data_IF_663674464171
#
_entry.id   IF_663674464171
#
_cell.length_a   1.000
_cell.length_b   1.000
_cell.length_c   1.000
_cell.angle_alpha   90.00
_cell.angle_beta   90.00
_cell.angle_gamma   90.00
#
_symmetry.space_group_name_H-M   'P 1'
#
loop_
_entity.id
_entity.type
_entity.pdbx_description
1 polymer ?
#
# COMPACT_ATOMS: atom_id res chain seq x y z
N UNK A 1 1.93 8.85 -23.98
CA UNK A 1 3.48 8.40 -23.98
C UNK A 1 4.01 7.18 -22.94
N UNK A 2 4.96 6.55 -23.43
CA UNK A 2 5.74 5.61 -22.45
C UNK A 2 6.38 5.74 -21.63
N UNK A 3 6.78 5.32 -20.41
CA UNK A 3 7.66 6.04 -19.69
C UNK A 3 9.20 5.12 -19.92
N UNK A 4 8.77 3.58 -19.98
CA UNK A 4 9.93 2.57 -20.17
C UNK A 4 9.87 2.32 -21.83
N UNK A 5 9.95 3.41 -22.36
CA UNK A 5 9.90 3.19 -24.29
C UNK A 5 11.14 2.01 -24.72
N UNK A 6 11.78 1.53 -23.67
CA UNK A 6 13.06 0.54 -24.43
C UNK A 6 13.12 -0.25 -23.87
N UNK A 7 12.09 -0.68 -22.84
CA UNK A 7 12.00 -1.85 -22.62
C UNK A 7 10.47 -2.76 -22.90
N UNK A 8 10.18 -3.91 -23.34
CA UNK A 8 9.34 -4.57 -23.32
C UNK A 8 8.81 -5.33 -22.20
N UNK A 9 7.81 -5.92 -22.63
CA UNK A 9 6.82 -6.98 -21.18
C UNK A 9 8.28 -8.11 -20.95
N UNK A 10 8.69 -8.18 -19.73
CA UNK A 10 9.69 -8.89 -19.57
C UNK A 10 9.19 -10.68 -19.45
N UNK A 11 9.76 -11.34 -20.23
CA UNK A 11 9.28 -12.57 -20.47
C UNK A 11 10.24 -13.85 -20.49
N UNK A 12 9.94 -15.21 -19.90
CA UNK A 12 10.65 -16.29 -19.69
C UNK A 12 11.31 -16.64 -20.88
N UNK A 13 12.85 -16.74 -20.63
CA UNK A 13 13.91 -17.81 -21.84
C UNK A 13 14.74 -18.56 -21.34
N UNK A 14 14.99 -18.98 -20.21
CA UNK A 14 15.09 -20.13 -19.63
C UNK A 14 16.38 -20.04 -18.76
N UNK A 15 16.61 -20.73 -18.55
CA UNK A 15 18.07 -20.37 -17.65
C UNK A 15 19.26 -20.47 -18.22
N UNK A 16 19.41 -20.69 -19.25
CA UNK A 16 20.63 -20.06 -20.02
C UNK A 16 20.92 -19.17 -20.82
N UNK A 17 19.40 -18.26 -20.67
CA UNK A 17 19.57 -17.29 -21.47
C UNK A 17 20.53 -16.08 -20.71
N UNK A 18 21.15 -15.16 -21.97
CA UNK A 18 22.11 -13.99 -21.29
C UNK A 18 21.77 -12.92 -21.42
N UNK A 19 20.32 -12.65 -21.60
CA UNK A 19 19.45 -11.83 -21.43
C UNK A 19 19.26 -11.15 -20.22
N UNK A 20 20.11 -9.66 -19.89
CA UNK A 20 19.33 -8.93 -18.47
C UNK A 20 17.90 -9.20 -18.30
N UNK A 21 17.10 -8.76 -18.98
CA UNK A 21 16.01 -8.11 -19.44
C UNK A 21 14.71 -9.21 -19.84
N UNK A 22 15.07 -10.35 -18.86
CA UNK A 22 14.09 -11.81 -19.25
C UNK A 22 14.40 -12.69 -18.31
N UNK A 23 13.47 -13.34 -17.55
CA UNK A 23 13.00 -14.18 -16.65
C UNK A 23 13.95 -15.47 -17.33
N UNK A 24 15.05 -15.94 -16.39
CA UNK A 24 15.52 -17.27 -16.52
C UNK A 24 14.94 -18.22 -15.73
N UNK A 25 14.14 -18.32 -15.12
CA UNK A 25 13.42 -19.04 -13.78
C UNK A 25 12.15 -18.71 -13.74
N UNK A 26 11.61 -17.58 -13.60
CA UNK A 26 9.66 -17.45 -13.25
C UNK A 26 9.32 -17.47 -14.74
N UNK A 27 8.83 -19.02 -14.70
CA UNK A 27 7.63 -18.93 -15.74
C UNK A 27 6.33 -19.01 -15.44
N UNK A 28 5.58 -18.11 -15.48
CA UNK A 28 4.55 -17.82 -15.01
C UNK A 28 3.25 -18.73 -15.53
N UNK A 29 3.55 -19.36 -16.51
CA UNK A 29 2.30 -20.51 -17.00
C UNK A 29 3.09 -21.75 -16.43
N UNK A 30 4.16 -22.20 -16.02
CA UNK A 30 4.66 -23.19 -15.11
C UNK A 30 4.30 -24.33 -13.91
N UNK A 31 3.53 -25.26 -14.33
CA UNK A 31 2.69 -25.97 -13.51
C UNK A 31 3.48 -26.85 -12.64
N UNK A 32 3.56 -26.11 -11.38
CA UNK A 32 4.46 -26.81 -9.99
C UNK A 32 3.44 -27.12 -9.21
N UNK A 33 3.46 -28.32 -8.91
CA UNK A 33 2.25 -29.29 -7.90
C UNK A 33 1.03 -28.92 -8.18
N UNK A 34 0.84 -29.16 -9.36
CA UNK A 34 -0.24 -28.85 -9.81
C UNK A 34 -1.34 -27.21 -9.98
N UNK A 35 -0.07 -26.50 -10.07
CA UNK A 35 -0.75 -24.90 -9.36
C UNK A 35 0.48 -23.75 -10.48
N UNK A 36 -0.12 -23.03 -10.98
CA UNK A 36 0.61 -22.45 -12.00
C UNK A 36 1.89 -21.42 -10.95
N UNK A 37 3.29 -21.28 -11.10
CA UNK A 37 4.07 -20.59 -11.20
C UNK A 37 3.57 -19.21 -10.00
N UNK A 38 3.20 -18.58 -11.08
CA UNK A 38 2.03 -17.09 -11.10
C UNK A 38 1.51 -17.14 -9.57
N UNK A 39 0.96 -17.94 -9.30
CA UNK A 39 -0.38 -18.34 -8.61
C UNK A 39 0.18 -19.09 -7.17
N UNK A 40 1.47 -20.06 -7.40
CA UNK A 40 2.39 -20.05 -6.26
C UNK A 40 2.59 -18.19 -5.56
N UNK A 41 3.72 -17.83 -6.15
CA UNK A 41 4.53 -16.62 -5.87
C UNK A 41 3.74 -15.16 -5.45
N UNK A 42 3.07 -15.25 -6.31
CA UNK A 42 1.85 -13.88 -6.52
C UNK A 42 2.54 -13.03 -6.14
N UNK A 43 3.85 -12.48 -7.38
CA UNK A 43 4.55 -11.56 -6.60
C UNK A 43 3.77 -9.86 -7.14
N UNK A 44 4.35 -8.94 -5.64
CA UNK A 44 3.59 -8.04 -6.05
C UNK A 44 4.80 -6.67 -5.51
N UNK A 45 4.80 -6.03 -6.98
CA UNK A 45 5.32 -4.27 -6.49
C UNK A 45 4.97 -3.66 -5.42
N UNK A 46 5.83 -3.20 -4.47
CA UNK A 46 5.65 -1.75 -3.70
C UNK A 46 5.78 -0.32 -4.51
N UNK A 47 4.52 0.06 -3.70
CA UNK A 47 4.56 1.62 -4.87
C UNK A 47 5.63 2.47 -4.41
N UNK A 48 5.51 2.56 -3.12
CA UNK A 48 6.84 2.97 -2.54
C UNK A 48 7.96 3.56 -2.41
N UNK A 49 8.86 2.30 -2.97
CA UNK A 49 10.74 1.99 -3.19
C UNK A 49 10.65 2.63 -4.73
N UNK A 50 9.55 1.79 -5.69
CA UNK A 50 9.61 2.04 -7.08
C UNK A 50 9.36 3.13 -7.59
N UNK A 51 8.00 4.43 -6.71
CA UNK A 51 7.76 5.52 -7.56
C UNK A 51 8.04 6.67 -6.47
N UNK A 52 8.07 6.25 -5.01
CA UNK A 52 8.08 7.11 -4.05
C UNK A 52 9.48 7.80 -3.57
N UNK A 53 10.06 6.85 -3.36
CA UNK A 53 11.78 6.72 -3.25
C UNK A 53 12.70 7.53 -3.78
N UNK A 54 13.36 8.70 -3.10
CA UNK A 54 13.91 9.33 -4.54
C UNK A 54 15.80 8.63 -4.18
N UNK A 55 15.89 7.94 -3.54
CA UNK A 55 17.13 7.52 -3.18
C UNK A 55 18.23 8.31 -2.00
N UNK A 56 17.46 9.12 -0.83
CA UNK A 56 17.69 9.73 0.04
C UNK A 56 18.29 8.80 0.90
N UNK A 57 19.17 8.97 2.08
CA UNK A 57 19.44 8.02 2.92
C UNK A 57 19.76 9.03 4.19
N UNK A 58 20.06 8.63 5.64
CA UNK A 58 20.15 9.84 6.74
C UNK A 58 21.42 10.80 6.73
N UNK A 59 21.82 10.60 5.43
CA UNK A 59 23.58 11.20 5.14
C UNK A 59 23.34 12.34 3.85
N UNK A 60 22.26 12.12 3.00
CA UNK A 60 22.11 12.94 2.03
C UNK A 60 21.11 13.05 1.77
N UNK A 61 20.95 13.88 0.19
CA UNK A 61 19.58 14.26 -0.53
C UNK A 61 19.15 13.34 -1.39
N UNK A 62 17.97 13.25 -2.21
CA UNK A 62 17.65 12.40 -3.12
C UNK A 62 18.29 12.34 -4.43
N UNK A 63 18.80 11.40 -5.10
CA UNK A 63 20.01 10.76 -5.99
C UNK A 63 18.93 10.43 -7.38
N UNK A 64 17.21 10.14 -7.53
CA UNK A 64 16.93 9.98 -8.80
C UNK A 64 16.38 10.93 -8.85
N UNK A 65 16.56 10.99 -10.14
CA UNK A 65 15.90 12.19 -11.33
C UNK A 65 14.64 11.80 -11.41
N UNK A 66 13.70 11.45 -11.46
CA UNK A 66 12.67 10.48 -12.00
C UNK A 66 11.16 11.68 -12.09
N UNK A 67 11.17 11.68 -13.58
CA UNK A 67 10.62 12.45 -14.27
C UNK A 67 8.67 12.68 -13.71
N UNK A 68 8.03 11.60 -12.83
CA UNK A 68 6.99 11.61 -12.31
C UNK A 68 7.16 12.42 -10.73
N UNK A 69 8.54 12.70 -10.67
CA UNK A 69 8.46 13.08 -9.10
C UNK A 69 8.77 14.83 -9.28
N UNK A 70 8.46 15.03 -10.48
CA UNK A 70 8.55 16.85 -10.57
C UNK A 70 7.36 17.71 -9.73
N UNK A 71 7.86 18.91 -9.89
CA UNK A 71 6.42 19.73 -8.86
C UNK A 71 5.34 19.73 -9.84
N UNK A 72 4.02 20.29 -9.01
CA UNK A 72 2.98 20.28 -9.80
C UNK A 72 1.66 20.08 -9.57
N UNK A 73 0.51 19.97 -9.54
CA UNK A 73 -0.94 19.86 -9.07
C UNK A 73 -0.95 18.48 -8.64
N UNK A 74 -1.37 18.32 -6.95
CA UNK A 74 -1.03 17.02 -6.47
C UNK A 74 -1.61 15.98 -7.35
N UNK A 75 -3.48 16.10 -7.94
CA UNK A 75 -3.53 15.22 -8.61
C UNK A 75 -3.01 14.96 -10.19
N UNK A 76 -2.71 15.67 -10.34
CA UNK A 76 -2.12 15.31 -11.48
C UNK A 76 -0.81 14.98 -11.40
N UNK A 77 0.04 14.94 -10.74
CA UNK A 77 0.69 14.10 -10.01
C UNK A 77 0.89 12.76 -9.62
N UNK A 78 -0.48 12.46 -8.95
CA UNK A 78 -0.44 10.78 -8.71
C UNK A 78 -1.44 10.43 -9.91
N UNK A 79 -2.08 10.75 -10.75
CA UNK A 79 -2.57 10.29 -12.27
C UNK A 79 -1.23 10.14 -12.88
N UNK A 80 -0.53 11.12 -13.20
CA UNK A 80 1.00 10.42 -13.44
C UNK A 80 1.63 9.13 -13.09
N UNK A 81 1.93 9.56 -11.98
CA UNK A 81 2.72 8.24 -10.87
C UNK A 81 1.66 6.94 -11.27
N UNK A 82 0.27 7.20 -11.03
CA UNK A 82 -0.20 5.94 -11.40
C UNK A 82 -0.30 5.71 -13.11
N UNK A 83 0.15 6.01 -14.33
CA UNK A 83 0.62 6.21 -15.39
C UNK A 83 1.95 5.53 -15.43
N UNK A 84 2.77 5.49 -14.61
CA UNK A 84 4.05 5.11 -14.79
C UNK A 84 4.12 3.45 -14.30
N UNK A 85 3.45 3.95 -12.68
CA UNK A 85 3.28 2.59 -11.82
C UNK A 85 2.78 1.52 -12.58
N UNK A 86 1.01 1.73 -13.42
CA UNK A 86 0.82 0.53 -14.23
C UNK A 86 1.65 0.43 -15.50
N UNK A 87 2.26 1.36 -16.32
CA UNK A 87 3.09 0.71 -16.99
C UNK A 87 4.25 0.06 -16.35
N UNK A 88 4.98 0.04 -15.39
CA UNK A 88 5.98 -0.87 -15.05
C UNK A 88 5.29 -2.03 -14.44
N UNK A 89 3.99 -1.88 -13.77
CA UNK A 89 3.60 -3.47 -13.28
C UNK A 89 3.61 -4.52 -14.58
N UNK A 90 2.61 -4.05 -15.77
CA UNK A 90 2.33 -4.68 -16.65
C UNK A 90 3.87 -4.96 -17.78
N UNK A 91 5.02 -4.02 -17.58
CA UNK A 91 6.23 -4.88 -18.24
C UNK A 91 6.66 -5.63 -17.25
N UNK A 92 6.87 -5.15 -15.93
CA UNK A 92 7.49 -6.36 -14.98
C UNK A 92 7.25 -7.53 -14.98
N UNK A 93 5.90 -7.49 -15.60
CA UNK A 93 4.91 -9.02 -15.86
C UNK A 93 4.83 -9.34 -14.20
N UNK A 94 3.93 -8.72 -13.24
CA UNK A 94 3.59 -8.77 -12.14
C UNK A 94 2.06 -8.22 -11.81
N UNK A 95 1.54 -9.92 -11.16
CA UNK A 95 -0.26 -9.56 -11.19
C UNK A 95 -0.18 -8.93 -10.08
N UNK A 96 0.32 -8.14 -9.22
CA UNK A 96 -0.10 -7.62 -7.81
C UNK A 96 0.44 -6.33 -7.80
N UNK A 97 0.23 -5.37 -7.13
CA UNK A 97 0.85 -4.02 -6.18
C UNK A 97 0.85 -4.14 -4.93
N UNK A 98 1.41 -3.27 -4.35
CA UNK A 98 0.67 -2.84 -2.88
C UNK A 98 1.08 -1.47 -3.14
N UNK A 99 0.42 -0.81 -1.69
CA UNK A 99 0.48 0.96 -1.95
C UNK A 99 0.22 1.28 -0.13
N UNK A 100 0.49 2.21 0.21
CA UNK A 100 0.41 3.32 1.36
C UNK A 100 -0.35 3.95 0.45
N UNK A 101 -1.17 4.65 1.35
CA UNK A 101 -2.09 5.96 1.56
C UNK A 101 -1.42 7.08 0.10
N UNK A 102 -0.78 7.77 1.25
CA UNK A 102 0.28 8.84 0.87
C UNK A 102 1.35 8.45 -0.30
N UNK A 103 1.76 7.48 -0.41
CA UNK A 103 2.33 6.50 -1.93
C UNK A 103 1.27 7.08 -2.92
N UNK A 104 -0.05 7.31 -3.29
CA UNK A 104 -0.91 7.29 -4.26
C UNK A 104 -1.26 8.54 -4.11
N UNK A 105 -1.41 9.51 -3.10
CA UNK A 105 -1.80 11.23 -3.17
C UNK A 105 -0.77 11.77 -2.36
N UNK A 106 -1.01 13.08 -2.74
CA UNK A 106 -0.58 13.87 -1.36
C UNK A 106 -1.73 14.16 -0.19
N UNK A 107 -1.46 14.19 0.78
CA UNK A 107 -2.19 14.37 2.30
C UNK A 107 -3.30 15.73 2.15
N UNK A 108 -3.00 16.11 1.17
CA UNK A 108 -3.43 17.55 1.13
C UNK A 108 -3.24 18.93 2.78
N UNK A 109 -3.42 19.79 3.61
CA UNK A 109 -3.54 20.25 4.60
C UNK A 109 -5.17 20.34 5.29
N UNK A 110 -5.72 19.38 4.88
CA UNK A 110 -6.82 18.90 5.90
C UNK A 110 -7.36 17.75 5.59
N UNK A 111 -7.94 16.97 6.45
CA UNK A 111 -8.69 16.11 6.64
C UNK A 111 -9.54 15.52 5.63
N UNK A 112 -10.57 16.33 5.14
CA UNK A 112 -11.29 16.53 4.47
C UNK A 112 -10.48 16.28 2.75
N UNK A 113 -9.50 17.27 2.63
CA UNK A 113 -8.42 17.43 1.15
C UNK A 113 -8.30 15.70 1.02
N UNK A 114 -7.61 15.50 2.21
CA UNK A 114 -6.78 13.59 2.31
C UNK A 114 -8.31 13.13 2.10
N UNK A 115 -9.59 13.06 2.57
CA UNK A 115 -10.51 12.51 2.15
C UNK A 115 -11.04 12.13 0.57
N UNK A 116 -11.34 13.63 -0.01
CA UNK A 116 -11.14 14.19 -1.22
C UNK A 116 -10.48 13.43 -2.39
N UNK A 117 -9.05 13.35 -1.83
CA UNK A 117 -7.68 12.79 -2.73
C UNK A 117 -7.72 11.39 -2.82
N UNK A 118 -7.95 10.60 -1.64
CA UNK A 118 -8.17 9.42 -1.65
C UNK A 118 -9.10 8.89 -2.66
N UNK A 119 -10.40 9.29 -2.42
CA UNK A 119 -11.77 9.16 -3.29
C UNK A 119 -10.95 9.03 -5.26
N UNK A 120 -10.78 10.08 -5.31
CA UNK A 120 -10.47 10.53 -6.31
C UNK A 120 -9.18 9.58 -7.56
N UNK A 121 -8.36 9.22 -6.45
CA UNK A 121 -7.14 8.58 -6.97
C UNK A 121 -7.76 7.22 -6.73
N UNK A 122 -8.72 6.37 -6.16
CA UNK A 122 -9.50 5.28 -6.34
C UNK A 122 -10.06 4.70 -7.20
N UNK A 123 -10.58 5.80 -8.07
CA UNK A 123 -11.33 5.67 -9.40
C UNK A 123 -10.03 5.33 -10.58
N UNK A 124 -9.22 6.20 -10.02
CA UNK A 124 -8.21 6.28 -10.87
C UNK A 124 -7.72 4.99 -11.29
N UNK A 125 -6.91 4.38 -9.95
CA UNK A 125 -6.60 3.15 -9.95
C UNK A 125 -7.02 2.00 -10.37
N UNK A 126 -8.67 2.06 -9.88
CA UNK A 126 -9.40 1.15 -10.38
C UNK A 126 -9.65 1.00 -11.91
N UNK A 127 -9.62 2.07 -12.48
CA UNK A 127 -9.79 1.88 -13.74
C UNK A 127 -8.18 1.73 -14.61
N UNK A 128 -7.33 1.99 -14.18
CA UNK A 128 -6.00 1.39 -14.51
C UNK A 128 -6.06 0.15 -14.15
N UNK A 129 -6.43 -1.02 -13.25
CA UNK A 129 -6.57 -2.05 -12.62
C UNK A 129 -7.68 -3.02 -13.95
N UNK A 130 -8.62 -2.60 -14.44
CA UNK A 130 -9.09 -2.79 -15.81
C UNK A 130 -8.77 -2.34 -16.91
N UNK A 131 -7.95 -1.45 -17.33
CA UNK A 131 -7.26 -1.41 -18.19
C UNK A 131 -6.26 -2.56 -18.50
N UNK A 132 -5.19 -2.95 -17.18
CA UNK A 132 -4.65 -3.56 -17.12
C UNK A 132 -4.40 -5.47 -16.51
N UNK A 133 -5.17 -5.47 -16.09
CA UNK A 133 -5.55 -6.95 -15.20
C UNK A 133 -4.93 -7.07 -14.19
N UNK A 134 -3.68 -6.14 -13.67
CA UNK A 134 -3.04 -5.96 -12.34
C UNK A 134 -3.96 -6.17 -11.54
N UNK A 135 -3.87 -6.12 -10.16
CA UNK A 135 -4.80 -6.57 -8.64
C UNK A 135 -3.75 -6.48 -7.79
N UNK A 136 -4.91 -5.51 -6.50
CA UNK A 136 -3.83 -5.44 -5.60
C UNK A 136 -3.89 -6.10 -4.81
N UNK A 137 -2.66 -6.25 -3.99
CA UNK A 137 -2.68 -7.40 -3.32
C UNK A 137 -3.27 -7.09 -2.01
N UNK A 138 -2.32 -5.80 -1.38
CA UNK A 138 -3.39 -5.10 -0.37
C UNK A 138 -2.43 -3.58 -0.06
N UNK A 139 -3.41 -2.69 0.64
CA UNK A 139 -3.30 -1.52 0.80
C UNK A 139 -2.81 -1.29 2.26
N UNK A 140 -2.97 -0.23 2.74
CA UNK A 140 -2.26 0.50 3.97
C UNK A 140 -1.90 1.76 4.09
N UNK A 141 -2.01 2.24 5.36
CA UNK A 141 -1.70 3.88 5.48
C UNK A 141 -0.51 4.14 6.26
N UNK A 142 -0.10 5.01 5.48
CA UNK A 142 0.78 5.79 6.22
C UNK A 142 1.17 6.48 7.91
N UNK A 143 0.58 5.61 8.91
CA UNK A 143 0.55 6.62 10.00
C UNK A 143 2.57 6.64 10.41
N UNK A 144 3.34 6.84 9.70
CA UNK A 144 4.41 6.80 10.52
C UNK A 144 5.46 8.04 10.41
N UNK A 145 5.30 8.52 8.79
CA UNK A 145 6.34 9.57 8.03
C UNK A 145 5.93 10.79 8.41
N UNK A 146 4.70 11.47 8.37
CA UNK A 146 4.75 12.71 8.87
C UNK A 146 4.60 13.23 10.26
N UNK A 147 5.53 14.08 10.42
CA UNK A 147 5.73 14.59 12.10
C UNK A 147 4.33 14.48 12.97
N UNK A 148 3.27 14.80 13.13
CA UNK A 148 2.58 14.46 13.71
C UNK A 148 2.12 13.05 14.46
N UNK A 149 3.16 12.08 13.87
CA UNK A 149 3.47 10.27 14.21
C UNK A 149 4.56 10.47 14.87
N UNK A 150 5.58 11.34 15.30
CA UNK A 150 6.59 11.52 16.06
C UNK A 150 6.59 10.91 17.51
N UNK A 151 5.38 10.56 18.33
CA UNK A 151 5.19 9.92 19.35
C UNK A 151 4.19 8.47 19.35
N UNK A 152 3.90 8.25 17.75
CA UNK A 152 3.16 7.21 17.79
C UNK A 152 1.67 7.64 17.22
N UNK A 153 1.06 6.87 16.42
CA UNK A 153 -0.63 6.62 16.05
C UNK A 153 -1.19 6.44 16.99
N UNK A 154 -1.47 5.32 16.86
CA UNK A 154 -2.66 4.68 17.52
C UNK A 154 -1.86 4.48 19.00
N UNK A 155 -1.10 4.37 19.38
CA UNK A 155 -0.13 4.61 20.53
C UNK A 155 -0.14 6.39 21.40
N UNK A 156 -0.29 6.98 20.54
CA UNK A 156 0.20 8.52 20.59
C UNK A 156 -0.61 8.77 21.91
N UNK A 157 0.11 9.42 22.66
CA UNK A 157 -0.49 10.32 24.10
C UNK A 157 -1.79 11.46 23.73
N UNK A 158 -1.27 12.16 22.37
CA UNK A 158 -2.20 12.99 22.08
C UNK A 158 -3.31 12.15 21.10
N UNK A 159 -4.51 12.66 21.36
CA UNK A 159 -6.05 11.68 21.06
C UNK A 159 -6.59 12.54 19.55
N UNK A 160 -5.99 13.33 19.66
CA UNK A 160 -6.15 14.28 17.73
C UNK A 160 -5.28 13.42 17.17
N UNK A 161 -4.10 13.09 17.38
CA UNK A 161 -3.01 12.33 16.48
C UNK A 161 -3.99 10.73 16.39
N UNK A 162 -3.83 10.13 17.18
CA UNK A 162 -4.93 8.88 17.46
C UNK A 162 -5.93 9.03 16.29
N UNK A 163 -6.92 10.28 16.38
CA UNK A 163 -8.53 10.04 15.55
C UNK A 163 -7.65 10.40 13.98
N UNK A 164 -6.64 11.00 13.76
CA UNK A 164 -6.24 11.42 12.76
C UNK A 164 -5.82 9.70 11.92
N UNK A 165 -5.25 9.25 12.34
CA UNK A 165 -4.18 7.47 12.18
C UNK A 165 -5.62 7.19 12.13
N UNK A 166 -6.36 6.97 12.83
CA UNK A 166 -7.91 5.94 12.61
C UNK A 166 -8.41 6.70 11.23
N UNK A 167 -8.57 8.14 10.99
CA UNK A 167 -9.36 8.14 9.91
C UNK A 167 -8.29 8.44 8.36
N UNK A 168 -7.51 7.76 8.25
CA UNK A 168 -6.41 7.43 7.47
C UNK A 168 -6.97 5.72 6.94
N UNK A 169 -6.51 5.15 8.36
CA UNK A 169 -6.95 3.63 8.55
C UNK A 169 -8.46 3.60 7.59
N UNK A 170 -9.46 4.02 7.69
CA UNK A 170 -10.62 3.81 7.30
C UNK A 170 -10.65 4.29 5.96
N UNK A 171 -10.15 5.01 5.41
CA UNK A 171 -10.22 5.76 4.08
C UNK A 171 -9.20 4.71 3.24
N UNK A 172 -7.97 4.64 3.68
CA UNK A 172 -7.09 3.35 3.04
C UNK A 172 -7.78 2.06 3.04
N UNK A 173 -8.18 1.55 3.81
CA UNK A 173 -8.96 0.42 3.82
C UNK A 173 -10.58 0.33 3.41
N UNK A 174 -10.97 1.81 2.91
CA UNK A 174 -12.47 1.74 1.91
C UNK A 174 -11.76 1.57 0.54
N UNK A 175 -10.61 2.23 0.39
CA UNK A 175 -9.75 2.76 -1.24
C UNK A 175 -9.29 1.07 -1.43
N UNK A 176 -8.66 0.49 -0.46
CA UNK A 176 -8.53 -0.92 -0.71
C UNK A 176 -9.39 -2.21 -1.12
N UNK A 177 -11.36 -2.15 -0.15
CA UNK A 177 -11.93 -3.18 -0.45
C UNK A 177 -12.70 -2.51 -2.41
N UNK A 178 -12.70 -0.98 -2.78
CA UNK A 178 -13.23 -0.55 -3.48
C UNK A 178 -12.02 -1.24 -5.12
N UNK A 179 -10.90 -1.38 -4.59
CA UNK A 179 -9.81 -1.69 -5.40
C UNK A 179 -9.66 -3.39 -5.60
N UNK A 180 -10.72 -4.09 -5.00
CA UNK A 180 -10.50 -5.48 -4.97
C UNK A 180 -9.31 -5.88 -4.01
N UNK A 181 -8.60 -5.28 -3.49
CA UNK A 181 -7.13 -5.95 -2.14
C UNK A 181 -7.92 -7.08 -1.81
N UNK A 182 -6.81 -7.99 -2.09
CA UNK A 182 -6.88 -9.22 -0.42
C UNK A 182 -7.03 -9.03 0.31
N UNK A 183 -5.58 -8.09 1.15
CA UNK A 183 -5.21 -7.98 2.07
C UNK A 183 -5.29 -6.59 2.47
N UNK A 184 -5.53 -6.47 4.38
CA UNK A 184 -5.00 -4.87 4.15
C UNK A 184 -4.27 -5.15 5.70
N UNK A 185 -3.06 -4.32 5.36
CA UNK A 185 -1.83 -4.26 5.79
C UNK A 185 -1.64 -3.48 7.45
N UNK A 186 -1.39 -3.78 8.31
CA UNK A 186 -1.03 -2.57 9.29
C UNK A 186 0.40 -2.89 9.92
N UNK A 187 1.23 -2.22 9.68
CA UNK A 187 2.63 -1.71 9.87
C UNK A 187 2.92 -0.85 11.13
N UNK A 188 2.80 -1.07 12.25
CA UNK A 188 3.39 -0.32 13.51
C UNK A 188 4.72 0.34 13.37
N UNK A 189 5.18 1.26 12.04
CA UNK A 189 6.41 1.61 12.26
C UNK A 189 6.61 2.95 13.52
N UNK A 190 5.67 3.77 14.15
CA UNK A 190 5.77 4.32 14.94
C UNK A 190 5.23 4.26 16.58
N UNK A 191 4.39 2.79 16.17
CA UNK A 191 4.17 1.87 17.24
C UNK A 191 4.99 1.38 18.23
N UNK A 192 5.09 2.07 19.03
CA UNK A 192 6.54 1.63 20.30
C UNK A 192 7.03 3.03 21.38
N UNK A 193 7.96 3.01 21.26
CA UNK A 193 8.57 4.21 22.39
C UNK A 193 10.56 4.16 21.90
N UNK A 194 10.70 5.42 21.93
CA UNK A 194 12.22 5.30 22.64
C UNK A 194 12.55 5.60 23.63
N UNK A 195 12.16 5.40 24.53
CA UNK A 195 12.59 5.29 25.69
C UNK A 195 11.39 5.22 26.59
N UNK A 196 11.27 4.20 27.81
CA UNK A 196 10.54 3.98 29.01
C UNK A 196 10.07 5.18 29.86
N UNK A 197 11.03 5.97 30.13
CA UNK A 197 11.16 7.45 30.89
C UNK A 197 9.93 8.11 30.81
N UNK A 198 9.05 8.11 29.44
CA UNK A 198 8.02 8.87 29.52
C UNK A 198 6.72 8.16 28.44
N UNK A 199 6.80 6.80 28.81
CA UNK A 199 6.00 5.55 27.85
C UNK A 199 4.96 5.42 28.95
N UNK A 200 3.78 5.15 28.96
CA UNK A 200 2.77 4.58 29.79
C UNK A 200 2.60 2.90 28.73
N UNK A 201 3.18 2.13 29.23
CA UNK A 201 3.44 0.79 28.71
C UNK A 201 2.00 0.53 28.23
N UNK A 202 1.19 0.25 29.55
CA UNK A 202 0.24 -0.23 29.95
C UNK A 202 -0.74 0.44 29.01
N UNK A 203 -0.95 1.78 29.29
CA UNK A 203 -2.33 2.67 28.16
C UNK A 203 -1.96 2.91 26.67
N UNK A 204 -0.64 2.56 26.45
CA UNK A 204 -0.56 1.98 24.83
C UNK A 204 -1.04 0.99 24.40
N UNK A 205 -0.63 0.08 24.99
CA UNK A 205 -1.06 -1.28 24.60
C UNK A 205 -2.98 -1.61 24.89
N UNK A 206 -3.62 -1.01 25.51
CA UNK A 206 -4.43 -0.62 25.69
C UNK A 206 -5.38 0.22 24.30
N UNK A 207 -4.73 1.63 24.13
CA UNK A 207 -5.47 2.39 23.21
C UNK A 207 -5.27 1.47 21.82
N UNK A 208 -4.06 0.75 21.79
CA UNK A 208 -3.66 0.29 20.33
C UNK A 208 -4.79 -1.19 20.12
N UNK A 209 -4.75 -2.01 21.35
CA UNK A 209 -5.95 -3.06 21.37
C UNK A 209 -7.19 -2.47 20.87
N UNK A 210 -7.60 -1.21 21.22
CA UNK A 210 -9.08 -0.42 21.08
C UNK A 210 -9.25 -0.47 19.68
N UNK A 211 -8.02 0.39 19.19
CA UNK A 211 -7.58 0.74 17.49
C UNK A 211 -8.03 -0.27 17.18
N UNK A 212 -7.12 -1.66 16.99
CA UNK A 212 -7.14 -2.92 16.18
C UNK A 212 -8.51 -3.82 16.09
N UNK A 213 -9.58 -3.05 17.13
CA UNK A 213 -10.99 -3.47 17.42
C UNK A 213 -11.68 -2.71 16.72
N UNK A 214 -11.51 -1.45 16.39
CA UNK A 214 -12.39 -0.52 15.73
C UNK A 214 -12.04 -1.24 14.47
N UNK A 215 -10.95 -1.01 13.76
CA UNK A 215 -10.30 -1.38 12.34
C UNK A 215 -10.98 -2.67 12.13
N UNK A 216 -11.10 -3.97 13.10
CA UNK A 216 -11.85 -5.12 12.71
C UNK A 216 -13.28 -4.89 12.21
N UNK A 217 -13.96 -4.01 13.07
CA UNK A 217 -15.53 -3.32 13.20
C UNK A 217 -15.63 -3.31 12.09
N UNK A 218 -14.88 -1.93 11.39
CA UNK A 218 -15.21 -0.97 10.42
C UNK A 218 -14.75 -1.69 9.07
N UNK A 219 -14.05 -3.08 9.17
CA UNK A 219 -13.89 -4.34 7.86
C UNK A 219 -15.19 -4.60 7.76
N UNK A 220 -15.87 -5.44 9.38
CA UNK A 220 -16.77 -6.14 8.94
C UNK A 220 -17.89 -4.78 8.54
N UNK A 221 -18.43 -3.90 9.01
CA UNK A 221 -19.15 -2.73 8.60
C UNK A 221 -19.12 -2.39 7.02
N UNK A 222 -18.24 -2.56 6.46
CA UNK A 222 -17.59 -1.75 4.95
C UNK A 222 -18.36 -3.22 3.92
N UNK A 223 -18.40 -4.57 4.65
CA UNK A 223 -18.90 -5.50 4.30
C UNK A 223 -20.43 -5.70 3.92
N UNK A 224 -20.87 -5.50 5.29
CA UNK A 224 -22.30 -5.08 4.91
C UNK A 224 -22.89 -4.18 4.42
N UNK A 225 -22.35 -2.94 3.97
CA UNK A 225 -22.80 -2.09 3.05
C UNK A 225 -22.57 -2.39 1.82
N UNK A 226 -21.86 -3.52 1.53
CA UNK A 226 -21.15 -3.90 -0.06
C UNK A 226 -22.37 -5.23 -0.15
N UNK A 227 -23.01 -6.00 0.26
CA UNK A 227 -23.66 -6.93 0.27
C UNK A 227 -25.38 -6.09 -0.10
N UNK A 228 -25.56 -5.35 0.31
CA UNK A 228 -26.64 -4.65 0.80
C UNK A 228 -27.42 -4.26 -1.46
N UNK A 229 -25.64 -3.75 -2.08
CA UNK A 229 -25.85 -3.25 -3.24
C UNK A 229 -26.10 -4.25 -4.27
N UNK A 230 -25.31 -5.59 -4.55
CA UNK A 230 -25.24 -6.23 -5.12
C UNK A 230 -25.81 -7.59 -5.35
N UNK A 231 -26.44 -8.05 -6.46
CA UNK A 231 -26.71 -9.33 -6.15
C UNK A 231 -25.72 -10.59 -6.34
N UNK A 232 -25.52 -11.55 -5.40
CA UNK A 232 -24.64 -12.68 -5.17
C UNK A 232 -23.52 -12.82 -6.62
N UNK A 233 -22.69 -12.51 -6.09
CA UNK A 233 -21.01 -13.00 -6.72
C UNK A 233 -20.52 -13.03 -5.56
N UNK A 234 -19.48 -13.82 -5.72
CA UNK A 234 -18.70 -14.75 -4.50
C UNK A 234 -17.43 -13.64 -4.62
N UNK A 235 -17.54 -12.60 -3.89
CA UNK A 235 -16.73 -11.51 -3.78
C UNK A 235 -16.00 -12.02 -2.47
N UNK A 236 -14.60 -12.43 -2.37
CA UNK A 236 -13.91 -12.48 -1.55
C UNK A 236 -13.36 -11.21 -0.33
N UNK A 237 -14.20 -11.97 0.79
CA UNK A 237 -13.27 -11.28 2.58
C UNK A 237 -12.63 -10.63 1.99
N UNK A 238 -12.32 -9.33 2.29
CA UNK A 238 -10.85 -8.36 2.44
C UNK A 238 -10.32 -9.00 3.50
N UNK A 239 -9.01 -9.89 3.62
CA UNK A 239 -8.76 -10.47 4.97
C UNK A 239 -7.63 -9.25 5.87
N UNK A 240 -7.85 -9.00 6.89
CA UNK A 240 -7.08 -8.16 7.62
C UNK A 240 -5.72 -9.16 7.89
N UNK A 241 -4.64 -8.84 7.19
CA UNK A 241 -3.13 -9.29 7.60
C UNK A 241 -2.85 -8.40 8.46
N UNK A 242 -2.50 -8.27 10.18
CA UNK A 242 -1.46 -7.28 10.67
C UNK A 242 -0.07 -8.39 10.92
N UNK A 243 0.66 -7.38 10.17
CA UNK A 243 2.49 -7.95 10.16
C UNK A 243 2.59 -6.80 11.14
N UNK A 244 2.34 -7.06 12.41
CA UNK A 244 2.70 -6.44 13.65
C UNK A 244 4.47 -6.71 13.71
N UNK A 245 5.49 -6.08 12.76
CA UNK A 245 6.83 -5.95 13.04
C UNK A 245 6.82 -4.89 14.27
N UNK A 246 6.41 -5.67 15.66
CA UNK A 246 6.66 -4.53 17.16
C UNK A 246 7.81 -4.90 17.04
N UNK A 247 8.71 -4.31 16.47
CA UNK A 247 10.02 -4.24 16.86
C UNK A 247 10.40 -3.80 18.63
N UNK A 248 9.13 -3.57 19.72
CA UNK A 248 9.86 -3.36 20.68
C UNK A 248 8.80 -4.02 22.12
N UNK A 249 7.62 -4.79 21.54
CA UNK A 249 6.62 -5.40 22.14
C UNK A 249 6.82 -6.89 22.73
N UNK A 250 8.20 -7.27 22.24
CA UNK A 250 8.67 -8.71 22.10
C UNK A 250 9.80 -8.90 23.57
N UNK A 251 9.82 -7.61 24.57
CA UNK A 251 10.82 -7.74 25.85
C UNK A 251 10.07 -7.10 26.78
N UNK A 252 9.16 -8.57 27.38
CA UNK A 252 8.73 -8.55 29.24
C UNK A 252 8.26 -9.88 29.05
#
# INVERSE_FOLDING_TARGET
MSYFDKIEQIQYEGTTSDNPLAFRYYNPDEIILGKRMEDHLRFAACYWHNFCWNGSDMFGIGTFDRPWQTPGEALEQAKRKADVAFEFFHKLNVPFYCFHDVDVISEGNSINEYITNMAAITEVLAQKQQETGVKLLWGTANCFTHPRYGAGAATNPDPEVFAWAATQVCEAMKATKTLGGENYVLWGGREGYETLLNTDLRQEREQIGRFMQMVVEHNIKLDSKVHCSSSRSHKSQLSINMIMILRQFMVS
#
